data_IF_352731465001
#
_entry.id   IF_352731465001
#
_cell.length_a   1.000
_cell.length_b   1.000
_cell.length_c   1.000
_cell.angle_alpha   90.00
_cell.angle_beta   90.00
_cell.angle_gamma   90.00
#
_symmetry.space_group_name_H-M   'P 1'
#
loop_
_entity.id
_entity.type
_entity.pdbx_description
1 polymer ?
#
# COMPACT_ATOMS: atom_id res chain seq x y z
N UNK A 1 26.36 7.78 -26.14
CA UNK A 1 25.28 7.93 -24.63
C UNK A 1 23.83 6.66 -25.27
N UNK A 2 24.28 5.69 -24.71
CA UNK A 2 22.96 4.55 -24.94
C UNK A 2 21.84 4.94 -23.96
N UNK A 3 21.21 5.63 -24.41
CA UNK A 3 19.41 6.04 -24.52
C UNK A 3 18.52 4.56 -25.22
N UNK A 4 18.87 3.59 -23.48
CA UNK A 4 17.73 2.54 -23.99
C UNK A 4 16.33 2.81 -23.83
N UNK A 5 15.95 2.98 -24.82
CA UNK A 5 14.12 3.08 -24.44
C UNK A 5 14.00 1.77 -24.02
N UNK A 6 12.93 2.45 -22.20
CA UNK A 6 12.53 1.72 -21.82
C UNK A 6 11.76 0.46 -22.48
N UNK A 7 11.82 -0.99 -22.49
CA UNK A 7 11.60 -1.74 -23.30
C UNK A 7 9.99 -1.54 -22.84
N UNK A 8 8.98 -1.42 -23.92
CA UNK A 8 8.04 -1.94 -23.93
C UNK A 8 7.43 -2.64 -22.86
N UNK A 9 8.24 -3.81 -23.07
CA UNK A 9 7.88 -5.13 -22.24
C UNK A 9 7.62 -4.81 -20.67
N UNK A 10 8.72 -3.84 -20.18
CA UNK A 10 8.77 -3.60 -18.68
C UNK A 10 7.04 -2.52 -18.04
N UNK A 11 6.54 -1.77 -19.02
CA UNK A 11 5.53 -0.93 -18.85
C UNK A 11 4.47 -2.05 -19.24
N UNK A 12 4.56 -2.90 -19.77
CA UNK A 12 3.23 -3.55 -20.02
C UNK A 12 3.35 -4.82 -18.61
N UNK A 13 4.28 -4.96 -18.15
CA UNK A 13 4.91 -5.85 -17.21
C UNK A 13 3.93 -5.24 -16.09
N UNK A 14 4.75 -4.07 -15.66
CA UNK A 14 4.10 -2.91 -14.30
C UNK A 14 2.63 -3.32 -14.55
N UNK A 15 1.85 -2.39 -16.03
CA UNK A 15 0.45 -2.28 -15.56
C UNK A 15 -0.23 -3.86 -15.32
N UNK A 16 0.13 -4.75 -16.24
CA UNK A 16 -0.38 -6.04 -15.49
C UNK A 16 -0.45 -6.43 -14.25
N UNK A 17 0.72 -5.95 -13.40
CA UNK A 17 1.00 -6.54 -12.20
C UNK A 17 0.03 -5.49 -11.32
N UNK A 18 -0.32 -4.04 -11.66
CA UNK A 18 -1.02 -3.29 -10.86
C UNK A 18 -2.89 -3.99 -11.19
N UNK A 19 -2.87 -4.13 -12.72
CA UNK A 19 -4.43 -4.61 -12.65
C UNK A 19 -5.00 -5.94 -11.77
N UNK A 20 -3.49 -6.50 -12.31
CA UNK A 20 -3.79 -7.89 -11.44
C UNK A 20 -4.69 -7.74 -10.34
N UNK A 21 -3.35 -7.02 -9.24
CA UNK A 21 -3.74 -6.67 -7.86
C UNK A 21 -4.91 -5.59 -7.60
N UNK A 22 -5.33 -4.65 -8.33
CA UNK A 22 -6.37 -3.94 -8.42
C UNK A 22 -7.69 -4.76 -8.29
N UNK A 23 -7.46 -5.55 -9.50
CA UNK A 23 -8.87 -6.24 -9.71
C UNK A 23 -9.23 -7.39 -8.43
N UNK A 24 -8.09 -7.77 -8.50
CA UNK A 24 -7.86 -9.10 -7.25
C UNK A 24 -8.20 -8.56 -6.00
N UNK A 25 -8.25 -7.35 -5.55
CA UNK A 25 -8.54 -6.87 -4.22
C UNK A 25 -10.24 -6.15 -4.46
N UNK A 26 -10.12 -5.80 -5.88
CA UNK A 26 -12.18 -5.30 -5.92
C UNK A 26 -12.76 -6.32 -5.81
N UNK A 27 -12.55 -7.78 -6.14
CA UNK A 27 -13.25 -8.89 -6.76
C UNK A 27 -13.33 -9.92 -5.00
N UNK A 28 -12.25 -9.53 -4.25
CA UNK A 28 -12.30 -9.72 -2.96
C UNK A 28 -13.10 -8.81 -2.25
N UNK A 29 -13.24 -7.63 -2.33
CA UNK A 29 -14.10 -6.44 -1.45
C UNK A 29 -15.84 -6.75 -2.01
N UNK A 30 -15.89 -7.02 -3.39
CA UNK A 30 -17.13 -7.29 -3.67
C UNK A 30 -17.84 -8.55 -3.12
N UNK A 31 -16.69 -9.47 -3.01
CA UNK A 31 -17.31 -10.85 -2.65
C UNK A 31 -17.75 -10.59 -1.43
N UNK A 32 -17.39 -9.95 -0.51
CA UNK A 32 -17.67 -10.37 0.89
C UNK A 32 -18.54 -9.13 1.18
N UNK A 33 -18.63 -7.70 1.05
CA UNK A 33 -19.82 -7.29 0.71
C UNK A 33 -21.46 -7.86 -0.01
N UNK A 34 -21.34 -8.58 -0.44
CA UNK A 34 -22.43 -9.52 -1.16
C UNK A 34 -22.69 -11.41 0.22
N UNK A 35 -21.34 -11.48 0.59
CA UNK A 35 -21.16 -12.09 1.13
C UNK A 35 -22.03 -12.04 2.54
N UNK A 36 -23.41 -12.96 3.16
CA UNK A 36 -23.81 -12.77 4.58
C UNK A 36 -23.03 -13.48 5.66
N UNK A 37 -22.31 -14.24 5.17
CA UNK A 37 -21.35 -15.26 5.70
C UNK A 37 -20.44 -14.30 6.08
N UNK A 38 -19.53 -13.25 5.24
CA UNK A 38 -18.22 -12.75 5.35
C UNK A 38 -18.45 -11.77 6.23
N UNK A 39 -18.63 -11.80 7.72
CA UNK A 39 -18.86 -9.98 8.15
C UNK A 39 -17.27 -9.49 8.61
N UNK A 40 -16.89 -8.92 7.80
CA UNK A 40 -15.01 -8.10 7.84
C UNK A 40 -15.63 -6.87 8.62
N UNK A 41 -14.42 -6.12 9.42
CA UNK A 41 -14.55 -5.06 9.83
C UNK A 41 -14.12 -3.75 9.03
N UNK A 42 -14.94 -3.08 9.14
CA UNK A 42 -14.33 -1.87 8.64
C UNK A 42 -13.07 -1.21 7.92
N UNK A 43 -12.05 -1.80 9.05
CA UNK A 43 -10.09 -1.35 8.56
C UNK A 43 -10.10 -2.72 7.58
N UNK A 44 -10.67 -3.69 7.41
CA UNK A 44 -10.08 -4.55 6.42
C UNK A 44 -10.85 -4.04 5.06
N UNK A 45 -12.32 -3.25 4.86
CA UNK A 45 -12.39 -3.00 3.36
C UNK A 45 -11.42 -1.67 2.92
N UNK A 46 -11.19 -0.73 4.24
CA UNK A 46 -10.37 -0.02 4.29
C UNK A 46 -8.79 -0.19 3.67
N UNK A 47 -8.09 -1.55 3.87
CA UNK A 47 -7.30 -1.84 3.57
C UNK A 47 -7.40 -2.33 1.93
N UNK A 48 -8.59 -2.98 1.70
CA UNK A 48 -8.54 -3.21 0.52
C UNK A 48 -8.97 -2.19 -0.44
N UNK A 49 -10.17 -1.32 -0.44
CA UNK A 49 -9.85 0.12 -0.78
C UNK A 49 -9.11 0.81 -0.80
N UNK A 50 -7.82 0.89 -0.46
CA UNK A 50 -6.16 1.34 -0.12
C UNK A 50 -5.70 0.76 -1.38
N UNK A 51 -5.78 -0.26 -2.04
CA UNK A 51 -4.77 -1.04 -2.53
C UNK A 51 -5.54 -0.82 -4.22
N UNK A 52 -6.95 -0.88 -3.97
CA UNK A 52 -7.62 -0.62 -5.11
C UNK A 52 -7.29 1.22 -5.51
N UNK A 53 -7.24 1.93 -4.73
CA UNK A 53 -6.65 3.01 -4.77
C UNK A 53 -5.30 3.63 -5.80
N UNK A 54 -4.48 2.58 -5.37
CA UNK A 54 -3.09 2.70 -5.80
C UNK A 54 -3.06 2.30 -7.29
N UNK A 55 -4.00 1.22 -7.02
CA UNK A 55 -3.55 0.48 -8.71
C UNK A 55 -3.79 0.83 -9.49
N UNK A 56 -5.24 2.06 -9.43
CA UNK A 56 -5.66 3.05 -10.23
C UNK A 56 -4.67 4.33 -10.60
N UNK A 57 -4.22 4.54 -8.98
CA UNK A 57 -3.59 5.46 -9.51
C UNK A 57 -2.28 5.62 -10.18
N UNK A 58 -1.71 4.30 -10.16
CA UNK A 58 -0.44 4.06 -11.07
C UNK A 58 -0.79 3.39 -12.59
N UNK A 59 -2.02 3.23 -13.10
CA UNK A 59 -2.80 3.30 -13.99
C UNK A 59 -3.64 4.03 -15.29
N UNK A 60 -3.35 5.47 -14.44
CA UNK A 60 -4.14 6.45 -14.49
C UNK A 60 -4.30 6.90 -16.18
N UNK A 61 -2.38 6.81 -16.58
CA UNK A 61 -2.00 7.16 -17.87
C UNK A 61 -2.79 6.05 -19.07
N UNK A 62 -2.61 4.48 -18.38
CA UNK A 62 -3.07 3.92 -18.93
C UNK A 62 -4.61 3.78 -19.27
N UNK A 63 -5.62 4.44 -18.69
CA UNK A 63 -6.99 4.17 -18.95
C UNK A 63 -6.91 5.38 -19.87
N UNK A 64 -6.13 6.91 -19.98
CA UNK A 64 -6.62 7.61 -20.28
C UNK A 64 -5.87 7.39 -21.84
N UNK A 65 -5.30 6.60 -22.11
CA UNK A 65 -4.37 6.51 -23.30
C UNK A 65 -3.34 7.12 -23.48
N UNK A 66 -2.65 7.25 -22.73
CA UNK A 66 -1.07 8.32 -22.71
C UNK A 66 -0.55 7.30 -21.98
N UNK A 67 -0.27 6.29 -22.39
CA UNK A 67 0.60 5.14 -22.04
C UNK A 67 1.94 5.25 -22.26
N UNK A 68 1.79 4.94 -23.69
CA UNK A 68 2.63 4.56 -25.16
C UNK A 68 2.97 5.50 -26.03
N UNK A 69 1.96 7.08 -26.07
CA UNK A 69 2.29 8.04 -26.71
C UNK A 69 3.61 8.53 -26.49
N UNK A 70 4.66 8.05 -27.43
CA UNK A 70 5.78 8.57 -27.24
C UNK A 70 6.39 9.62 -27.97
N UNK A 71 5.60 9.89 -29.33
CA UNK A 71 6.02 10.71 -30.63
C UNK A 71 4.73 12.24 -30.05
N UNK A 72 5.52 13.22 -30.05
CA UNK A 72 5.15 14.63 -29.73
C UNK A 72 4.08 14.69 -28.78
N UNK A 73 2.95 14.21 -28.61
CA UNK A 73 2.54 14.46 -27.47
C UNK A 73 2.30 14.10 -25.90
N UNK A 74 2.92 14.83 -25.44
CA UNK A 74 3.09 15.42 -23.63
C UNK A 74 1.93 14.79 -23.15
N UNK A 75 1.47 13.87 -22.11
CA UNK A 75 0.37 13.42 -21.33
C UNK A 75 -0.26 15.16 -21.17
N UNK A 76 -1.30 14.84 -20.87
CA UNK A 76 -2.05 16.44 -20.59
C UNK A 76 -1.32 16.18 -19.26
N UNK A 77 -1.05 17.37 -18.72
CA UNK A 77 -0.29 18.21 -17.91
C UNK A 77 -1.33 17.95 -16.61
N UNK A 78 -2.34 18.28 -16.67
CA UNK A 78 -3.51 17.85 -15.32
C UNK A 78 -3.59 16.15 -14.67
N UNK A 79 -3.59 15.34 -16.03
CA UNK A 79 -3.54 14.09 -15.99
C UNK A 79 -2.09 13.59 -15.28
N UNK A 80 -0.90 13.86 -15.60
CA UNK A 80 0.25 13.62 -15.40
C UNK A 80 0.18 14.61 -13.80
N UNK A 81 0.45 15.22 -13.33
CA UNK A 81 -0.14 15.80 -12.17
C UNK A 81 -0.21 15.39 -11.23
N UNK A 82 -2.41 15.16 -11.28
CA UNK A 82 -2.85 14.20 -10.71
C UNK A 82 -2.34 12.90 -10.38
N UNK A 83 -2.02 12.25 -11.15
CA UNK A 83 -1.16 10.80 -11.53
C UNK A 83 0.28 10.73 -10.02
N UNK A 84 0.66 11.90 -10.38
CA UNK A 84 2.25 11.46 -9.62
C UNK A 84 1.40 11.94 -7.95
N UNK A 85 0.67 13.36 -7.86
CA UNK A 85 0.32 13.32 -6.85
C UNK A 85 -0.44 12.32 -5.75
N UNK A 86 -1.03 11.47 -6.70
CA UNK A 86 -2.16 9.77 -6.24
C UNK A 86 -0.85 9.21 -5.77
N UNK A 87 0.60 8.83 -6.94
CA UNK A 87 1.82 7.97 -6.39
C UNK A 87 2.05 7.82 -5.25
N UNK A 88 2.41 9.53 -4.79
CA UNK A 88 3.23 10.05 -3.60
C UNK A 88 2.09 9.94 -2.49
N UNK A 89 0.80 9.75 -2.64
CA UNK A 89 -0.10 9.53 -1.15
C UNK A 89 -0.13 8.66 -0.72
N UNK A 90 -0.60 7.53 -2.12
CA UNK A 90 -1.27 6.53 -1.99
C UNK A 90 0.03 5.46 -1.19
N UNK A 91 1.54 5.25 -0.93
CA UNK A 91 2.33 4.56 -0.03
C UNK A 91 2.12 4.23 1.24
N UNK A 92 2.31 5.96 2.16
CA UNK A 92 1.74 6.41 2.87
C UNK A 92 0.08 5.81 3.72
N UNK A 93 -0.86 5.63 2.74
CA UNK A 93 -1.74 5.45 3.15
C UNK A 93 -1.99 3.82 3.16
N UNK A 94 -1.40 3.26 2.40
CA UNK A 94 -1.27 1.48 2.04
C UNK A 94 -0.73 1.34 3.58
N UNK A 95 0.60 1.97 4.21
CA UNK A 95 0.68 1.75 5.26
C UNK A 95 -0.18 1.94 5.99
N UNK A 96 -0.24 2.97 6.43
CA UNK A 96 -1.52 3.20 7.36
C UNK A 96 -3.38 2.63 7.45
N UNK A 97 -3.52 2.17 6.64
CA UNK A 97 -4.79 1.04 6.28
C UNK A 97 -4.17 -0.37 6.83
N UNK A 98 -2.79 -0.55 6.74
CA UNK A 98 -2.45 -1.87 6.80
C UNK A 98 -1.89 -1.91 8.38
N UNK A 99 -1.52 -0.90 8.65
CA UNK A 99 -1.32 -0.48 10.36
C UNK A 99 -2.75 -0.96 10.92
N UNK A 100 -3.76 -0.16 10.46
CA UNK A 100 -4.94 -0.27 11.01
C UNK A 100 -5.71 -1.44 11.21
N UNK A 101 -5.64 -2.24 9.99
CA UNK A 101 -5.90 -3.44 10.27
C UNK A 101 -5.13 -4.32 11.37
N UNK A 102 -4.29 -4.29 11.03
CA UNK A 102 -3.27 -5.12 12.21
C UNK A 102 -3.36 -4.95 13.61
N UNK A 103 -3.83 -3.68 13.92
CA UNK A 103 -4.10 -3.51 15.28
C UNK A 103 -4.96 -3.57 15.59
N UNK A 104 -6.61 -3.95 15.12
CA UNK A 104 -7.89 -4.12 15.14
C UNK A 104 -7.18 -5.93 15.29
N UNK A 105 -6.97 -6.22 14.52
CA UNK A 105 -6.62 -7.83 14.75
C UNK A 105 -5.83 -8.04 16.03
N UNK A 106 -4.75 -7.20 16.14
CA UNK A 106 -4.01 -7.33 17.18
C UNK A 106 -5.33 -7.56 19.14
N UNK A 107 -6.17 -6.29 18.95
CA UNK A 107 -6.35 -5.99 19.73
C UNK A 107 -8.12 -6.89 20.25
N UNK A 108 -8.71 -7.91 18.88
CA UNK A 108 -9.32 -8.66 18.82
C UNK A 108 -8.60 -10.39 19.33
N UNK A 109 -7.59 -10.27 19.32
CA UNK A 109 -6.80 -11.61 19.48
C UNK A 109 -6.12 -11.17 21.07
N UNK A 110 -5.98 -10.24 21.48
CA UNK A 110 -5.65 -9.92 23.14
C UNK A 110 -6.76 -9.71 23.67
N UNK A 111 -8.01 -9.58 23.54
CA UNK A 111 -8.81 -10.01 24.55
C UNK A 111 -9.86 -11.27 24.17
N UNK A 112 -10.10 -11.89 23.46
CA UNK A 112 -9.66 -13.64 23.40
C UNK A 112 -9.31 -14.01 24.21
N UNK A 113 -7.63 -14.10 24.09
CA UNK A 113 -6.82 -14.49 24.97
C UNK A 113 -6.73 -13.71 26.12
N UNK A 114 -7.68 -12.56 26.75
CA UNK A 114 -7.89 -12.13 28.07
C UNK A 114 -8.89 -12.65 28.89
N UNK A 115 -9.63 -13.68 27.82
CA UNK A 115 -11.27 -14.08 28.20
C UNK A 115 -12.27 -12.74 28.52
N UNK A 116 -11.70 -11.24 28.27
CA UNK A 116 -12.77 -10.62 27.71
C UNK A 116 -13.77 -10.44 26.93
N UNK A 117 -14.81 -9.30 27.16
CA UNK A 117 -15.55 -9.21 25.89
C UNK A 117 -14.95 -8.54 25.29
N UNK A 118 -15.73 -9.18 23.53
CA UNK A 118 -14.66 -8.90 22.32
C UNK A 118 -15.33 -7.38 22.14
N UNK A 119 -14.60 -6.05 22.21
CA UNK A 119 -15.20 -5.02 21.93
C UNK A 119 -15.65 -4.54 21.37
N UNK A 120 -17.10 -4.01 20.40
CA UNK A 120 -17.87 -3.84 20.13
C UNK A 120 -17.30 -2.69 18.97
N UNK A 121 -17.47 -3.61 17.28
CA UNK A 121 -17.33 -3.07 16.50
C UNK A 121 -17.27 -1.18 15.94
N UNK A 122 -17.80 -0.75 16.89
CA UNK A 122 -18.13 0.79 16.92
C UNK A 122 -17.33 1.50 17.63
N UNK A 123 -16.51 1.38 18.40
CA UNK A 123 -14.90 2.51 18.82
C UNK A 123 -14.54 2.98 18.39
N UNK A 124 -13.88 2.30 16.90
CA UNK A 124 -12.91 1.84 15.64
C UNK A 124 -12.81 2.87 14.91
N UNK A 125 -13.71 3.64 14.07
CA UNK A 125 -14.21 4.53 13.04
C UNK A 125 -13.43 5.36 12.73
N UNK A 126 -12.44 5.62 13.87
CA UNK A 126 -11.25 6.42 13.35
C UNK A 126 -10.69 5.76 13.08
N UNK A 127 -9.89 4.22 12.91
CA UNK A 127 -8.68 3.89 12.65
C UNK A 127 -8.84 3.79 10.83
N UNK A 128 -10.12 3.64 10.50
CA UNK A 128 -10.10 3.78 9.48
C UNK A 128 -10.65 5.29 8.47
N UNK A 129 -11.16 6.29 9.02
CA UNK A 129 -11.27 7.50 8.48
C UNK A 129 -9.75 8.37 8.75
N UNK A 130 -9.41 8.26 9.88
CA UNK A 130 -7.51 8.97 9.28
C UNK A 130 -6.64 9.02 8.49
N UNK A 131 -6.73 7.29 8.01
CA UNK A 131 -5.53 6.72 6.84
C UNK A 131 -5.96 7.78 5.11
N UNK A 132 -7.77 8.11 5.32
CA UNK A 132 -8.16 9.17 3.90
C UNK A 132 -7.93 10.50 4.46
N UNK A 133 -8.21 11.13 5.78
CA UNK A 133 -8.04 12.25 5.81
C UNK A 133 -6.44 12.72 5.19
N UNK A 134 -5.49 11.71 5.70
CA UNK A 134 -4.10 11.50 5.16
C UNK A 134 -3.75 11.67 4.12
N UNK A 135 -4.44 10.78 3.44
CA UNK A 135 -4.36 10.39 1.81
C UNK A 135 -4.70 11.50 1.25
N UNK A 136 -6.21 12.44 1.47
CA UNK A 136 -6.55 13.89 0.97
C UNK A 136 -5.83 14.85 1.22
N UNK A 137 -5.04 15.26 2.71
CA UNK A 137 -4.05 16.06 2.71
C UNK A 137 -3.04 15.72 1.79
N UNK A 138 -2.12 15.04 1.74
CA UNK A 138 -1.17 14.39 1.45
C UNK A 138 -1.98 14.83 -0.78
N UNK A 139 -2.12 14.24 -1.22
CA UNK A 139 -2.75 14.11 -2.64
C UNK A 139 -3.00 15.91 -2.63
N UNK A 140 -3.28 16.76 -2.04
CA UNK A 140 -3.53 18.37 -2.11
C UNK A 140 -2.19 18.99 -2.13
N UNK A 141 -1.59 18.19 -0.87
CA UNK A 141 -0.31 19.28 -0.98
C UNK A 141 0.63 18.69 -1.81
N UNK A 142 0.48 17.71 -2.42
CA UNK A 142 1.64 17.53 -4.28
C UNK A 142 0.83 17.64 -5.31
N UNK A 143 -0.66 18.28 -5.45
CA UNK A 143 -1.51 19.36 -6.26
C UNK A 143 -0.89 20.46 -6.37
N UNK A 144 -0.98 20.62 -5.12
CA UNK A 144 -0.13 22.21 -5.05
C UNK A 144 0.55 22.54 -5.52
N UNK A 145 1.93 21.56 -4.90
CA UNK A 145 3.48 21.53 -5.33
C UNK A 145 3.26 21.98 -6.30
N UNK A 146 2.89 21.20 -7.29
CA UNK A 146 3.48 20.53 -8.79
C UNK A 146 2.47 21.57 -9.81
N UNK A 147 1.35 22.26 -9.29
CA UNK A 147 0.88 23.87 -9.87
C UNK A 147 1.70 24.85 -8.99
N UNK A 148 1.93 24.85 -8.46
CA UNK A 148 3.36 26.08 -8.23
C UNK A 148 4.73 25.76 -8.78
N UNK A 149 4.83 24.64 -8.91
CA UNK A 149 6.47 24.15 -9.75
C UNK A 149 6.24 23.19 -10.86
N UNK A 150 5.83 23.79 -12.00
CA UNK A 150 5.26 23.02 -12.87
C UNK A 150 5.80 22.04 -13.77
N UNK A 151 7.85 22.52 -13.72
CA UNK A 151 8.92 22.06 -14.47
C UNK A 151 9.53 20.38 -13.80
N UNK A 152 8.85 20.95 -12.59
CA UNK A 152 8.98 19.35 -11.83
C UNK A 152 7.97 18.44 -12.25
N UNK A 153 6.74 18.66 -12.51
CA UNK A 153 5.85 17.60 -13.35
C UNK A 153 6.36 16.62 -14.73
N UNK A 154 6.83 15.57 -14.64
CA UNK A 154 7.62 15.02 -15.63
C UNK A 154 6.84 13.36 -15.83
N UNK A 155 7.68 12.79 -16.83
CA UNK A 155 7.54 11.30 -17.08
C UNK A 155 8.54 10.58 -16.39
N UNK A 156 8.32 9.29 -15.80
CA UNK A 156 9.63 8.84 -14.72
C UNK A 156 10.49 7.97 -16.40
N UNK A 157 11.61 7.73 -15.99
CA UNK A 157 12.66 7.46 -16.51
C UNK A 157 12.46 6.67 -17.31
N UNK A 158 11.75 5.30 -16.99
CA UNK A 158 10.77 3.96 -17.27
C UNK A 158 9.35 4.43 -18.26
N UNK A 159 9.15 5.56 -18.40
CA UNK A 159 7.88 6.15 -18.72
C UNK A 159 6.59 4.84 -18.32
N UNK A 160 6.84 4.77 -17.08
CA UNK A 160 5.82 3.52 -16.45
C UNK A 160 4.55 5.04 -16.62
N UNK A 161 4.98 5.68 -15.17
CA UNK A 161 4.27 6.51 -14.72
C UNK A 161 4.60 8.34 -14.85
N UNK A 162 3.90 9.13 -14.11
CA UNK A 162 4.41 10.56 -14.18
C UNK A 162 4.63 10.49 -12.39
N UNK A 163 6.04 11.53 -12.07
CA UNK A 163 6.56 12.09 -11.41
C UNK A 163 6.68 13.35 -11.19
N UNK A 164 6.84 13.84 -9.94
CA UNK A 164 7.85 14.74 -9.28
C UNK A 164 9.15 14.95 -8.79
N UNK A 165 9.88 15.72 -9.81
CA UNK A 165 11.24 15.72 -10.29
C UNK A 165 11.76 16.35 -9.17
N UNK A 166 11.47 16.56 -8.31
CA UNK A 166 11.72 17.33 -7.06
C UNK A 166 12.42 16.21 -5.35
N UNK A 167 13.17 16.65 -4.48
CA UNK A 167 13.86 15.62 -3.66
C UNK A 167 12.31 15.58 -2.62
N UNK A 168 11.91 16.71 -2.54
CA UNK A 168 10.76 16.41 -1.37
C UNK A 168 9.67 15.33 -1.21
N UNK A 169 9.07 15.28 -2.21
CA UNK A 169 7.85 14.31 -2.17
C UNK A 169 8.20 13.20 -1.77
N UNK A 170 8.97 12.15 -2.51
CA UNK A 170 9.81 10.85 -3.05
C UNK A 170 10.19 10.93 -1.02
N UNK A 171 10.93 12.23 -0.34
CA UNK A 171 11.43 11.82 0.85
C UNK A 171 10.25 12.09 1.82
N UNK A 172 9.46 12.92 1.66
CA UNK A 172 8.21 12.70 2.63
C UNK A 172 7.23 11.63 2.81
N UNK A 173 7.59 10.84 1.35
CA UNK A 173 6.62 9.47 1.10
C UNK A 173 7.30 8.27 1.95
N UNK A 174 8.37 8.28 1.55
CA UNK A 174 9.42 7.30 1.82
C UNK A 174 9.38 7.18 3.25
N UNK A 175 10.14 8.39 3.82
CA UNK A 175 9.57 8.72 5.65
C UNK A 175 7.99 8.30 6.61
N UNK A 176 7.72 8.93 5.73
CA UNK A 176 6.09 8.20 6.18
C UNK A 176 5.60 6.58 6.10
N UNK A 177 6.01 5.95 4.96
CA UNK A 177 5.88 4.77 4.81
C UNK A 177 6.95 3.66 5.85
N UNK A 178 8.01 3.82 5.69
CA UNK A 178 9.00 3.83 7.37
C UNK A 178 8.37 3.95 8.29
N UNK A 179 8.06 4.92 8.81
CA UNK A 179 6.89 5.08 10.00
C UNK A 179 6.22 3.72 10.26
N UNK A 180 5.25 3.97 9.15
CA UNK A 180 4.17 3.28 8.82
C UNK A 180 4.65 1.57 9.35
N UNK A 181 5.41 1.12 8.61
CA UNK A 181 6.41 -0.05 8.34
C UNK A 181 6.73 -0.40 9.62
N UNK A 182 7.46 0.17 10.23
CA UNK A 182 8.11 0.08 11.43
C UNK A 182 7.05 -0.18 12.47
N UNK A 183 5.96 0.52 12.66
CA UNK A 183 4.49 0.40 13.53
C UNK A 183 3.56 -0.99 13.26
N UNK A 184 3.83 -1.44 12.05
CA UNK A 184 3.08 -2.54 11.30
C UNK A 184 4.22 -4.14 11.83
N UNK A 185 5.63 -4.05 11.96
CA UNK A 185 6.40 -4.49 12.44
C UNK A 185 6.08 -4.93 13.84
N UNK A 186 6.55 -3.86 14.23
CA UNK A 186 6.02 -3.52 16.07
C UNK A 186 4.90 -4.91 16.57
N UNK A 187 3.30 -4.14 16.14
CA UNK A 187 2.40 -4.34 15.93
C UNK A 187 1.97 -6.56 15.56
N UNK A 188 3.32 -6.78 14.58
CA UNK A 188 2.97 -8.08 14.37
C UNK A 188 3.56 -9.15 15.09
N UNK A 189 4.96 -8.30 15.47
CA UNK A 189 6.16 -8.87 16.21
C UNK A 189 5.74 -9.09 17.27
N UNK A 190 4.83 -8.72 18.40
CA UNK A 190 4.34 -8.60 19.83
C UNK A 190 2.68 -9.70 19.29
N UNK A 191 2.25 -9.49 18.20
CA UNK A 191 1.43 -10.58 18.15
C UNK A 191 1.59 -12.21 18.19
N UNK A 192 3.10 -12.52 17.02
CA UNK A 192 3.32 -13.30 16.54
C UNK A 192 3.84 -13.79 18.24
N UNK A 193 4.44 -13.19 19.14
CA UNK A 193 5.56 -13.37 20.65
C UNK A 193 4.36 -14.09 21.39
N UNK A 194 2.95 -13.12 21.49
CA UNK A 194 2.03 -13.43 22.36
C UNK A 194 1.40 -14.77 21.61
N UNK A 195 1.08 -14.95 20.89
CA UNK A 195 0.71 -16.28 19.98
C UNK A 195 1.64 -17.30 20.28
N UNK A 196 2.99 -17.27 20.17
CA UNK A 196 3.85 -18.36 20.66
C UNK A 196 3.80 -18.73 22.15
N UNK A 197 3.77 -17.32 23.08
CA UNK A 197 3.74 -17.80 24.41
C UNK A 197 2.44 -18.52 24.75
N UNK A 198 1.08 -18.22 24.06
CA UNK A 198 -0.10 -18.70 24.58
C UNK A 198 0.02 -19.91 24.13
N UNK A 199 0.30 -20.85 23.19
CA UNK A 199 0.62 -21.94 22.50
C UNK A 199 1.15 -22.36 23.67
N UNK A 200 1.97 -22.50 24.67
CA UNK A 200 2.20 -23.07 25.82
C UNK A 200 1.67 -23.18 27.03
N UNK A 201 0.27 -22.74 27.04
CA UNK A 201 -0.31 -23.00 28.53
C UNK A 201 -1.62 -23.37 27.94
N UNK A 202 -2.25 -22.93 26.92
CA UNK A 202 -4.01 -22.66 26.94
C UNK A 202 -4.27 -23.26 25.43
N UNK A 203 -3.53 -23.41 24.34
CA UNK A 203 -3.93 -23.50 23.06
C UNK A 203 -3.29 -24.73 22.59
N UNK A 204 -2.88 -25.87 23.55
CA UNK A 204 -2.76 -27.06 23.09
C UNK A 204 -4.29 -28.19 22.07
N UNK A 205 -5.34 -27.70 22.62
CA UNK A 205 -6.69 -27.80 22.14
C UNK A 205 -6.72 -27.50 20.59
N UNK A 206 -6.03 -26.38 20.33
CA UNK A 206 -6.50 -25.57 18.79
C UNK A 206 -5.33 -25.75 17.64
N UNK A 207 -4.66 -27.04 18.27
CA UNK A 207 -3.86 -27.09 17.12
C UNK A 207 -3.97 -28.17 15.59
N UNK A 208 -5.05 -28.36 15.36
CA UNK A 208 -5.98 -28.65 14.51
C UNK A 208 -6.76 -28.07 13.05
N UNK A 209 -6.68 -26.35 14.01
CA UNK A 209 -7.33 -25.51 13.34
C UNK A 209 -6.66 -24.82 11.90
N UNK A 210 -7.38 -25.12 10.97
CA UNK A 210 -6.67 -24.87 9.24
C UNK A 210 -6.49 -23.64 8.91
N UNK A 211 -7.48 -22.75 10.09
CA UNK A 211 -7.69 -21.14 9.97
C UNK A 211 -6.88 -20.58 10.48
N UNK A 212 -6.10 -20.73 11.85
CA UNK A 212 -5.06 -20.66 12.52
C UNK A 212 -3.61 -20.93 11.87
N UNK A 213 -3.63 -21.97 11.11
CA UNK A 213 -2.34 -22.01 10.45
C UNK A 213 -2.13 -21.20 9.06
N UNK A 214 -3.42 -21.03 8.35
CA UNK A 214 -3.57 -20.53 7.26
C UNK A 214 -3.06 -18.62 7.77
N UNK A 215 -3.77 -18.15 9.14
CA UNK A 215 -3.81 -16.92 9.55
C UNK A 215 -2.22 -16.74 9.84
N UNK A 216 -1.44 -17.58 10.57
CA UNK A 216 0.27 -17.63 10.95
C UNK A 216 0.87 -17.06 9.40
N UNK A 217 0.63 -18.32 8.58
CA UNK A 217 1.27 -18.04 7.10
C UNK A 217 1.29 -16.66 6.45
N UNK A 218 0.26 -16.22 6.63
CA UNK A 218 -0.35 -14.63 6.46
C UNK A 218 0.38 -13.92 7.39
N UNK A 219 0.67 -13.77 8.24
CA UNK A 219 1.55 -12.88 9.38
C UNK A 219 2.93 -13.46 9.05
N UNK A 220 3.72 -14.36 8.77
CA UNK A 220 4.67 -14.46 8.16
C UNK A 220 5.15 -13.92 6.71
N UNK A 221 4.65 -14.14 6.24
CA UNK A 221 4.41 -13.56 4.68
C UNK A 221 4.40 -12.01 5.04
N UNK A 222 3.18 -11.47 5.57
CA UNK A 222 3.18 -9.85 5.66
C UNK A 222 4.51 -9.07 6.53
N UNK A 223 4.88 -10.21 7.56
CA UNK A 223 6.59 -9.73 8.19
C UNK A 223 7.46 -9.66 6.89
N UNK A 224 7.43 -10.63 6.13
CA UNK A 224 8.73 -11.11 5.26
C UNK A 224 8.76 -9.48 4.43
N UNK A 225 7.33 -9.26 3.60
CA UNK A 225 7.22 -8.36 2.64
C UNK A 225 7.52 -7.00 3.32
N UNK A 226 6.73 -6.54 4.54
CA UNK A 226 7.32 -5.65 5.45
C UNK A 226 8.60 -4.83 5.87
N UNK A 227 9.78 -6.53 6.22
CA UNK A 227 11.06 -5.92 6.14
C UNK A 227 11.57 -5.25 4.78
N UNK A 228 10.67 -6.21 3.49
CA UNK A 228 11.73 -6.08 2.26
C UNK A 228 11.48 -4.41 1.91
N UNK A 229 9.75 -4.24 2.32
CA UNK A 229 9.68 -2.55 1.96
C UNK A 229 10.37 -1.67 3.13
N UNK A 230 10.47 -1.75 4.00
CA UNK A 230 11.42 -0.94 4.74
C UNK A 230 12.74 -1.00 4.43
N UNK A 231 13.54 -2.08 3.96
CA UNK A 231 14.76 -2.18 3.51
C UNK A 231 14.74 -0.97 2.51
N UNK A 232 13.54 -1.22 1.39
CA UNK A 232 13.54 -0.84 0.28
C UNK A 232 13.67 1.22 0.50
N UNK A 233 12.63 1.23 1.70
CA UNK A 233 12.77 2.84 1.79
C UNK A 233 13.40 3.11 2.38
N UNK A 234 14.23 2.46 3.35
CA UNK A 234 15.46 3.09 3.96
C UNK A 234 16.46 3.56 2.57
N UNK A 235 17.18 2.23 1.96
CA UNK A 235 17.83 2.68 1.12
C UNK A 235 17.54 3.69 0.07
N UNK A 236 16.03 3.66 -0.40
CA UNK A 236 15.70 5.13 -0.53
C UNK A 236 15.78 6.68 -0.21
N UNK A 237 15.84 6.40 0.77
CA UNK A 237 15.91 7.90 1.83
C UNK A 237 17.30 8.34 1.81
N UNK A 238 18.32 6.99 1.85
CA UNK A 238 20.28 7.11 1.57
C UNK A 238 20.70 7.39 0.30
N UNK A 239 19.68 6.42 -0.64
CA UNK A 239 20.42 6.70 -1.90
C UNK A 239 19.40 7.24 -2.68
N UNK A 240 19.89 8.20 -3.39
CA UNK A 240 19.05 9.20 -3.97
C UNK A 240 18.29 8.74 -6.03
N UNK A 241 19.25 8.02 -6.04
CA UNK A 241 18.81 7.00 -7.18
C UNK A 241 18.34 6.56 -7.81
N UNK A 242 16.94 6.38 -8.19
CA UNK A 242 16.12 5.06 -8.47
C UNK A 242 16.18 4.38 -9.69
N UNK A 243 16.53 3.45 -9.92
CA UNK A 243 16.45 2.91 -11.50
C UNK A 243 15.40 1.82 -11.78
N UNK A 244 15.08 1.76 -13.50
CA UNK A 244 13.93 1.01 -13.58
C UNK A 244 13.49 -0.51 -13.13
N UNK A 245 14.77 -0.99 -12.15
CA UNK A 245 14.02 -2.29 -10.81
C UNK A 245 13.53 -1.65 -10.06
N UNK A 246 13.40 -0.33 -9.33
CA UNK A 246 12.65 -0.41 -8.37
C UNK A 246 11.20 0.07 -8.34
N UNK A 247 11.25 0.62 -10.14
CA UNK A 247 9.49 0.25 -10.10
C UNK A 247 8.85 -0.71 -10.52
N UNK A 248 9.31 -2.39 -10.48
CA UNK A 248 9.02 -3.29 -10.92
C UNK A 248 8.77 -4.03 -9.16
N UNK A 249 10.33 -3.38 -8.45
CA UNK A 249 9.82 -3.56 -7.06
C UNK A 249 8.35 -3.07 -6.04
N UNK A 250 7.84 -2.04 -7.07
CA UNK A 250 6.67 -1.05 -6.27
C UNK A 250 5.92 -1.93 -6.80
N UNK A 251 5.79 -2.52 -7.95
CA UNK A 251 4.55 -2.90 -8.72
C UNK A 251 4.10 -4.35 -7.87
N UNK A 252 4.76 -5.17 -6.78
CA UNK A 252 4.68 -6.30 -6.35
C UNK A 252 4.97 -6.40 -5.03
#
# INVERSE_FOLDING_TARGET
MNTTLPSLSIVHTFIALQLAGGIGMALILITTLFSSSAKRNGTWHSFCISWIVSALSYCLLFFAGQQTVYDKETPSYGLCLTQAALIYSTPPTTGATTFALFLDVYWKINTALSGGPIPSSSSHWILYIVPYILWIILTISFLVFGHVFPMTVQRDIANTYCVLNSTVPPVLTSVLVSIFALMVLTVLGTLFYRLKKSRSEQFAGFRNNRYLNAFFIRLILFMILGIIATCIGLVYAFNRTPGPQYDIAMAT
#
